data_IF_611996664890
#
_entry.id   IF_611996664890
#
_cell.length_a   1.000
_cell.length_b   1.000
_cell.length_c   1.000
_cell.angle_alpha   90.00
_cell.angle_beta   90.00
_cell.angle_gamma   90.00
#
_symmetry.space_group_name_H-M   'P 1'
#
loop_
_entity.id
_entity.type
_entity.pdbx_description
1 polymer ?
#
# COMPACT_ATOMS: atom_id res chain seq x y z
N UNK A 1 0.85 22.00 -1.18
CA UNK A 1 2.34 20.77 -1.46
C UNK A 1 2.15 20.08 -0.30
N UNK A 2 2.19 18.75 -0.12
CA UNK A 2 2.33 17.91 0.61
C UNK A 2 3.68 17.10 1.22
N UNK A 3 4.31 17.27 2.13
CA UNK A 3 5.66 15.89 2.34
C UNK A 3 5.04 14.62 2.82
N UNK A 4 6.07 13.42 2.01
CA UNK A 4 5.85 12.43 3.16
C UNK A 4 7.10 11.76 3.02
N UNK A 5 7.52 11.05 4.39
CA UNK A 5 8.70 10.45 4.14
C UNK A 5 8.78 9.21 3.60
N UNK A 6 9.27 8.34 2.63
CA UNK A 6 9.56 7.13 2.09
C UNK A 6 9.81 6.41 3.32
N UNK A 7 8.98 5.17 3.60
CA UNK A 7 8.87 4.20 4.35
C UNK A 7 10.21 3.65 4.61
N UNK A 8 10.75 2.87 3.43
CA UNK A 8 12.15 2.56 3.37
C UNK A 8 13.45 3.21 2.58
N UNK A 9 13.60 4.30 2.20
CA UNK A 9 14.36 5.05 2.50
C UNK A 9 15.40 6.02 3.26
N UNK A 10 13.42 7.27 3.92
CA UNK A 10 13.79 8.37 4.24
C UNK A 10 13.40 9.03 4.08
N UNK A 11 14.01 9.38 2.72
CA UNK A 11 13.85 10.90 1.84
C UNK A 11 12.41 11.22 1.72
N UNK A 12 12.65 12.52 1.31
CA UNK A 12 10.78 13.25 1.59
C UNK A 12 10.38 13.60 0.48
N UNK A 13 9.60 12.90 -0.02
CA UNK A 13 8.56 12.83 -0.99
C UNK A 13 7.88 14.31 -1.02
N UNK A 14 7.56 15.08 -2.44
CA UNK A 14 6.32 16.31 -2.05
C UNK A 14 5.38 15.57 -3.24
N UNK A 15 4.48 15.88 -2.95
CA UNK A 15 3.08 15.68 -3.34
C UNK A 15 2.43 17.56 -4.45
N UNK A 16 1.69 17.44 -5.72
CA UNK A 16 1.11 18.45 -6.08
C UNK A 16 -0.03 17.84 -5.22
N UNK A 17 -0.72 16.97 -5.54
CA UNK A 17 -2.17 16.57 -5.40
C UNK A 17 -1.97 15.20 -4.37
N UNK A 18 -2.71 14.77 -3.39
CA UNK A 18 -2.84 13.66 -3.14
C UNK A 18 -3.92 12.83 -3.02
N UNK A 19 -4.06 11.38 -3.84
CA UNK A 19 -4.86 10.49 -3.81
C UNK A 19 -5.10 8.94 -3.16
N UNK A 20 -5.98 8.59 -2.84
CA UNK A 20 -6.13 7.59 -1.91
C UNK A 20 -5.32 6.12 -3.13
N UNK A 21 -5.02 5.09 -2.60
CA UNK A 21 -4.69 4.18 -3.23
C UNK A 21 -4.06 4.71 -4.66
N UNK A 22 -2.77 5.81 -4.64
CA UNK A 22 -2.04 6.19 -5.39
C UNK A 22 -1.01 5.35 -5.47
N UNK A 23 -0.36 4.81 -6.28
CA UNK A 23 0.86 3.55 -6.54
C UNK A 23 2.15 4.55 -7.52
N UNK A 24 2.84 4.75 -6.55
CA UNK A 24 4.07 5.87 -6.73
C UNK A 24 5.28 4.65 -7.01
N UNK A 25 6.48 4.82 -7.20
CA UNK A 25 8.08 4.50 -6.81
C UNK A 25 8.43 5.79 -6.43
N UNK A 26 9.30 5.62 -5.99
CA UNK A 26 10.13 6.48 -4.70
C UNK A 26 11.37 6.93 -5.70
N UNK A 27 11.01 7.79 -6.10
CA UNK A 27 12.12 8.70 -7.02
C UNK A 27 13.61 8.30 -6.60
N UNK A 28 14.19 8.23 -5.09
CA UNK A 28 15.38 7.94 -4.37
C UNK A 28 15.79 6.85 -4.20
N UNK A 29 14.89 5.58 -3.84
CA UNK A 29 15.14 3.88 -3.94
C UNK A 29 15.03 3.52 -4.97
N UNK A 30 14.15 3.91 -5.60
CA UNK A 30 13.36 3.19 -6.72
C UNK A 30 11.84 2.06 -6.31
N UNK A 31 11.46 2.27 -5.10
CA UNK A 31 10.69 1.46 -3.89
C UNK A 31 9.06 1.77 -4.76
N UNK A 32 8.53 0.39 -5.11
CA UNK A 32 7.19 0.69 -4.96
C UNK A 32 5.87 0.78 -3.85
N UNK A 33 5.26 1.78 -3.72
CA UNK A 33 4.69 2.18 -2.71
C UNK A 33 3.36 2.64 -3.12
N UNK A 34 2.57 2.46 -2.11
CA UNK A 34 0.79 2.83 -2.40
C UNK A 34 1.33 3.81 -1.48
N UNK A 35 0.33 5.64 -1.84
CA UNK A 35 0.06 6.31 -0.65
C UNK A 35 -1.67 5.71 -0.46
N UNK A 36 -1.74 6.12 1.10
CA UNK A 36 -2.63 5.52 1.55
C UNK A 36 -3.24 6.90 2.62
N UNK A 37 -4.81 7.41 2.44
CA UNK A 37 -5.51 8.26 3.47
C UNK A 37 -5.66 7.23 4.77
N UNK A 38 -5.42 7.46 5.92
CA UNK A 38 -5.91 6.36 7.15
C UNK A 38 -6.10 7.29 7.93
N UNK A 39 -7.10 7.96 8.81
CA UNK A 39 -7.64 8.74 10.19
C UNK A 39 -7.05 9.42 9.76
N UNK A 40 -7.45 10.49 8.38
CA UNK A 40 -7.08 12.12 8.26
C UNK A 40 -5.40 11.94 8.26
N UNK A 41 -4.76 11.13 8.42
CA UNK A 41 -3.38 11.24 8.21
C UNK A 41 -3.11 10.15 6.72
N UNK A 42 -1.63 10.82 6.34
CA UNK A 42 -1.40 10.59 4.70
C UNK A 42 0.11 9.82 5.03
N UNK A 43 -0.20 7.98 4.75
CA UNK A 43 1.38 7.76 4.72
C UNK A 43 1.53 7.00 3.52
N UNK A 44 2.56 6.66 3.21
CA UNK A 44 3.31 5.29 2.58
C UNK A 44 3.47 4.19 2.69
N UNK A 45 2.74 3.18 2.03
CA UNK A 45 3.00 1.92 2.42
C UNK A 45 4.12 0.96 1.37
N UNK A 46 4.26 -0.25 1.87
CA UNK A 46 5.54 -0.92 0.44
C UNK A 46 4.16 -1.72 0.15
N UNK A 47 3.99 -1.54 -1.64
CA UNK A 47 3.16 -2.21 -2.06
C UNK A 47 3.00 -3.96 -1.94
N UNK A 48 4.12 -4.73 -1.56
CA UNK A 48 4.36 -6.18 -1.05
C UNK A 48 3.61 -6.04 0.11
N UNK A 49 3.92 -5.17 1.01
CA UNK A 49 2.92 -5.19 2.44
C UNK A 49 1.41 -5.19 2.19
N UNK A 50 0.47 -4.61 0.84
CA UNK A 50 -0.53 -4.55 0.52
C UNK A 50 -0.98 -6.07 0.19
N UNK A 51 -0.17 -6.56 -0.71
CA UNK A 51 -0.59 -7.72 -1.40
C UNK A 51 -1.06 -9.06 0.13
N UNK A 52 -0.33 -9.03 0.58
CA UNK A 52 -0.55 -10.03 1.63
C UNK A 52 -1.86 -9.89 2.54
N UNK A 53 -2.22 -9.00 2.57
CA UNK A 53 -3.87 -8.76 3.02
C UNK A 53 -4.64 -9.37 2.00
N UNK A 54 -4.85 -9.30 1.07
CA UNK A 54 -5.72 -9.73 -0.32
C UNK A 54 -5.44 -11.24 -0.34
N UNK A 55 -4.29 -11.90 -0.18
CA UNK A 55 -4.14 -13.02 -0.91
C UNK A 55 -5.14 -14.04 0.94
N UNK A 56 -4.82 -13.37 2.15
CA UNK A 56 -5.60 -13.93 2.89
C UNK A 56 -7.27 -14.30 3.00
N UNK A 57 -7.58 -13.57 2.53
CA UNK A 57 -9.14 -13.69 1.91
C UNK A 57 -9.48 -14.78 0.69
N UNK A 58 -8.31 -14.90 0.30
CA UNK A 58 -8.87 -15.82 -1.29
C UNK A 58 -8.55 -17.27 -0.73
N UNK A 59 -8.32 -17.63 0.49
CA UNK A 59 -8.48 -19.18 1.14
C UNK A 59 -9.04 -19.38 1.67
N UNK A 60 -10.72 -18.62 2.35
CA UNK A 60 -11.80 -19.26 3.10
C UNK A 60 -13.12 -20.08 2.53
N UNK A 61 -13.07 -20.37 0.77
CA UNK A 61 -13.74 -20.82 0.13
C UNK A 61 -13.32 -22.16 -0.83
N UNK A 62 -12.65 -23.18 0.01
CA UNK A 62 -13.23 -24.65 -0.56
C UNK A 62 -12.94 -25.65 0.59
N UNK A 63 -13.58 -25.80 1.45
CA UNK A 63 -13.90 -26.79 2.33
C UNK A 63 -15.62 -27.05 2.34
N UNK A 64 -16.20 -26.77 1.56
CA UNK A 64 -17.58 -27.33 1.31
C UNK A 64 -18.27 -28.54 0.51
N UNK A 65 -17.28 -29.07 0.21
CA UNK A 65 -17.95 -30.57 -0.84
C UNK A 65 -16.49 -31.30 -0.24
N UNK A 66 -17.52 -32.53 0.61
CA UNK A 66 -18.45 -33.47 0.04
C UNK A 66 -18.88 -34.05 1.50
N UNK A 67 -19.90 -34.65 1.82
CA UNK A 67 -20.85 -35.44 2.42
C UNK A 67 -21.88 -35.35 2.27
N UNK A 68 -22.09 -36.14 1.02
CA UNK A 68 -23.53 -36.70 0.60
C UNK A 68 -22.89 -38.40 -0.36
#
# INVERSE_FOLDING_TARGET
MKEIDCPVCLEVIEFKELKDGLNIECPFCGEELILINFEDEWELIEKEEILGWYEEEETFEDNLEEDL
#
